data_IF_619929510698
#
_entry.id   IF_619929510698
#
_cell.length_a   1.000
_cell.length_b   1.000
_cell.length_c   1.000
_cell.angle_alpha   90.00
_cell.angle_beta   90.00
_cell.angle_gamma   90.00
#
_symmetry.space_group_name_H-M   'P 1'
#
loop_
_entity.id
_entity.type
_entity.pdbx_description
1 polymer ?
#
# COMPACT_ATOMS: atom_id res chain seq x y z
N UNK A 1 27.64 17.36 34.94
CA UNK A 1 26.66 17.52 34.45
C UNK A 1 26.61 16.57 33.28
N UNK A 2 25.17 16.17 33.23
CA UNK A 2 25.34 14.58 32.48
C UNK A 2 23.72 14.96 32.09
N UNK A 3 24.15 15.13 30.73
CA UNK A 3 22.94 15.38 29.82
C UNK A 3 21.56 14.76 30.20
N UNK A 4 20.69 14.20 30.33
CA UNK A 4 19.85 13.20 30.61
C UNK A 4 18.92 13.38 28.74
N UNK A 5 19.36 12.75 28.25
CA UNK A 5 18.79 12.25 27.05
C UNK A 5 17.22 11.47 26.94
N UNK A 6 16.66 12.14 27.57
CA UNK A 6 15.20 11.02 28.15
C UNK A 6 14.44 10.92 25.99
N UNK A 7 14.95 9.69 25.83
CA UNK A 7 14.38 8.67 24.27
C UNK A 7 13.52 9.13 24.38
N UNK A 8 12.49 10.04 23.09
CA UNK A 8 11.23 10.20 23.31
C UNK A 8 10.95 8.88 22.38
N UNK A 9 10.60 7.84 23.09
CA UNK A 9 10.03 6.71 22.88
C UNK A 9 8.57 7.04 21.99
N UNK A 10 8.18 7.82 20.29
CA UNK A 10 6.88 7.77 19.93
C UNK A 10 6.21 6.41 20.28
N UNK A 11 4.99 6.61 20.90
CA UNK A 11 4.47 5.46 20.94
C UNK A 11 4.16 4.79 19.52
N UNK A 12 4.03 3.80 19.05
CA UNK A 12 3.73 3.19 18.24
C UNK A 12 2.40 2.83 17.75
N UNK A 13 1.61 3.50 18.52
CA UNK A 13 0.01 3.80 17.56
C UNK A 13 0.05 4.09 15.97
N UNK A 14 -0.94 3.61 15.48
CA UNK A 14 -0.79 3.80 14.06
C UNK A 14 -1.24 4.81 14.02
N UNK A 15 -1.49 6.33 12.95
CA UNK A 15 -2.42 6.81 12.76
C UNK A 15 -3.83 6.34 12.91
N UNK A 16 -4.83 6.94 13.44
CA UNK A 16 -6.32 6.47 12.95
C UNK A 16 -6.60 6.36 11.66
N UNK A 17 -5.95 6.93 10.85
CA UNK A 17 -6.15 6.77 9.34
C UNK A 17 -5.60 5.99 8.36
N UNK A 18 -4.33 4.83 9.35
CA UNK A 18 -3.84 4.12 8.80
C UNK A 18 -4.55 2.45 9.17
N UNK A 19 -5.42 2.80 10.32
CA UNK A 19 -6.02 1.74 10.81
C UNK A 19 -6.97 1.30 9.54
N UNK A 20 -7.89 2.32 9.35
CA UNK A 20 -8.71 2.44 8.19
C UNK A 20 -8.51 1.58 6.75
N UNK A 21 -6.72 2.09 6.80
CA UNK A 21 -6.35 1.95 4.92
C UNK A 21 -7.17 0.41 4.50
N UNK A 22 -6.77 -0.51 5.06
CA UNK A 22 -7.45 -1.96 4.76
C UNK A 22 -8.77 -1.50 3.66
N UNK A 23 -9.52 -0.99 4.53
CA UNK A 23 -11.10 -0.93 4.55
C UNK A 23 -11.23 0.34 3.07
N UNK A 24 -10.47 1.26 2.91
CA UNK A 24 -10.49 1.88 1.75
C UNK A 24 -9.89 1.28 0.63
N UNK A 25 -8.64 0.70 0.91
CA UNK A 25 -8.05 -0.60 -0.19
C UNK A 25 -9.39 -0.97 -0.86
N UNK A 26 -9.95 -2.10 -0.02
CA UNK A 26 -11.08 -2.82 -0.24
C UNK A 26 -12.09 -1.84 -0.66
N UNK A 27 -12.84 -1.03 -0.85
CA UNK A 27 -13.77 0.07 -1.28
C UNK A 27 -13.37 0.22 -2.75
N UNK A 28 -12.01 0.58 -2.61
CA UNK A 28 -11.19 1.69 -4.13
C UNK A 28 -11.20 0.42 -5.06
N UNK A 29 -10.89 -0.64 -4.24
CA UNK A 29 -10.67 -2.45 -4.60
C UNK A 29 -11.79 -2.77 -5.36
N UNK A 30 -12.95 -2.43 -5.12
CA UNK A 30 -14.59 -2.98 -5.45
C UNK A 30 -14.78 -2.40 -6.49
N UNK A 31 -14.70 -0.87 -6.36
CA UNK A 31 -14.68 0.33 -7.59
C UNK A 31 -13.82 -0.25 -8.96
N UNK A 32 -13.10 -0.57 -8.60
CA UNK A 32 -12.16 -0.89 -9.82
C UNK A 32 -12.64 -1.92 -10.54
N UNK A 33 -12.83 -2.82 -9.51
CA UNK A 33 -13.43 -4.60 -10.68
C UNK A 33 -14.68 -3.95 -10.95
N UNK A 34 -15.45 -2.81 -10.79
CA UNK A 34 -16.58 -2.49 -11.95
C UNK A 34 -16.38 -2.10 -12.68
N UNK A 35 -14.80 -1.90 -12.79
CA UNK A 35 -14.80 -0.92 -14.33
C UNK A 35 -14.41 -1.96 -15.61
N UNK A 36 -15.50 -1.09 -16.68
CA UNK A 36 -14.84 -1.86 -18.39
C UNK A 36 -13.34 -1.58 -18.49
N UNK A 37 -12.78 -1.81 -19.63
CA UNK A 37 -11.84 -2.10 -19.89
C UNK A 37 -11.20 -0.21 -20.08
N UNK A 38 -12.53 0.27 -20.91
CA UNK A 38 -12.31 1.65 -21.27
C UNK A 38 -12.45 2.36 -20.48
N UNK A 39 -12.87 2.35 -18.97
CA UNK A 39 -12.77 3.11 -17.87
C UNK A 39 -11.24 3.06 -17.14
N UNK A 40 -10.76 1.93 -17.24
CA UNK A 40 -9.74 1.76 -16.41
C UNK A 40 -8.59 2.13 -16.98
N UNK A 41 -8.67 2.31 -18.64
CA UNK A 41 -7.57 2.67 -19.38
C UNK A 41 -7.70 4.46 -19.41
N UNK A 42 -9.11 5.02 -18.96
CA UNK A 42 -9.13 6.50 -18.74
C UNK A 42 -7.55 7.11 -18.58
N UNK A 43 -7.25 8.62 -18.92
CA UNK A 43 -6.05 9.09 -17.75
C UNK A 43 -6.42 9.96 -16.90
N UNK A 44 -5.34 9.93 -15.85
CA UNK A 44 -5.46 10.76 -15.03
C UNK A 44 -4.10 11.56 -14.66
N UNK A 45 -3.99 12.80 -13.88
CA UNK A 45 -2.83 13.47 -13.72
C UNK A 45 -1.64 12.22 -12.79
N UNK A 46 -0.40 12.24 -13.47
CA UNK A 46 0.71 11.25 -12.56
C UNK A 46 1.13 12.31 -11.68
N UNK A 47 2.19 11.45 -11.06
CA UNK A 47 3.19 12.45 -9.77
C UNK A 47 3.60 12.98 -10.06
N UNK A 48 4.68 13.24 -11.91
CA UNK A 48 5.51 14.13 -12.33
C UNK A 48 4.64 14.99 -13.35
N UNK A 49 2.93 15.21 -12.93
CA UNK A 49 2.42 15.83 -13.62
C UNK A 49 1.95 14.98 -15.17
N UNK A 50 2.25 13.93 -15.46
CA UNK A 50 2.29 13.19 -16.88
C UNK A 50 1.19 12.52 -16.88
N UNK A 51 -0.13 12.45 -17.83
CA UNK A 51 -0.94 11.52 -17.88
C UNK A 51 -0.68 10.30 -17.41
N UNK A 52 -1.17 8.77 -16.71
CA UNK A 52 -1.14 8.02 -16.37
C UNK A 52 -2.57 7.43 -16.81
N UNK A 53 -2.60 5.78 -16.43
CA UNK A 53 -3.96 5.31 -17.10
C UNK A 53 -4.05 5.06 -15.55
N UNK A 54 -5.40 5.01 -14.85
CA UNK A 54 -6.00 4.50 -14.06
C UNK A 54 -5.83 2.99 -13.53
N UNK A 55 -5.85 2.39 -14.57
CA UNK A 55 -5.18 0.66 -14.83
C UNK A 55 -3.83 0.95 -14.41
N UNK A 56 -2.86 1.75 -14.69
CA UNK A 56 -1.36 1.56 -13.79
C UNK A 56 -1.46 2.33 -12.98
N UNK A 57 -1.58 2.92 -12.62
CA UNK A 57 -1.78 3.45 -11.17
C UNK A 57 -1.94 2.94 -10.08
N UNK A 58 -3.49 2.10 -10.33
CA UNK A 58 -3.57 0.82 -9.66
C UNK A 58 -2.88 -0.34 -9.27
N UNK A 59 -1.77 -0.64 -10.60
CA UNK A 59 -0.93 -1.57 -10.24
C UNK A 59 0.18 -1.48 -9.34
N UNK A 60 0.91 0.21 -10.02
CA UNK A 60 1.62 0.75 -9.11
C UNK A 60 1.15 0.36 -7.65
N UNK A 61 0.14 0.73 -7.12
CA UNK A 61 -0.62 0.67 -5.46
C UNK A 61 -0.29 -0.66 -5.29
N UNK A 62 -1.12 -1.62 -6.30
CA UNK A 62 -1.11 -3.01 -5.80
C UNK A 62 0.24 -3.98 -5.78
N UNK A 63 1.60 -3.49 -6.61
CA UNK A 63 2.69 -3.71 -6.68
C UNK A 63 3.60 -3.77 -5.22
N UNK A 64 2.98 -2.41 -4.68
CA UNK A 64 3.60 -1.63 -3.51
C UNK A 64 2.49 -2.21 -2.30
N UNK A 65 1.62 -2.67 -2.24
CA UNK A 65 1.16 -2.89 -1.31
C UNK A 65 1.55 -4.40 -0.90
N UNK A 66 1.71 -5.17 -2.38
CA UNK A 66 2.59 -6.86 -2.08
C UNK A 66 3.72 -6.85 -1.39
N UNK A 67 4.40 -5.61 -1.94
CA UNK A 67 5.81 -5.54 -0.80
C UNK A 67 5.71 -5.36 0.31
N UNK A 68 4.47 -4.21 0.78
CA UNK A 68 4.34 -3.83 2.46
C UNK A 68 3.72 -5.42 3.10
N UNK A 69 2.92 -5.90 2.12
CA UNK A 69 2.62 -7.60 2.67
C UNK A 69 3.84 -8.70 3.16
N UNK A 70 4.42 -8.68 1.77
CA UNK A 70 5.78 -9.53 2.32
C UNK A 70 6.48 -9.22 3.07
N UNK A 71 6.68 -7.91 3.66
CA UNK A 71 7.50 -7.48 3.86
C UNK A 71 7.30 -7.35 5.60
N UNK A 72 6.18 -7.37 5.95
CA UNK A 72 5.39 -7.66 7.10
C UNK A 72 5.68 -8.89 7.20
N UNK A 73 5.29 -10.01 6.37
CA UNK A 73 5.28 -11.55 6.50
C UNK A 73 6.53 -11.90 6.58
N UNK A 74 7.98 -11.25 6.20
CA UNK A 74 9.53 -11.65 6.51
C UNK A 74 10.16 -10.98 7.94
N UNK A 75 9.24 -10.12 7.88
CA UNK A 75 10.25 -9.21 9.22
C UNK A 75 10.91 -9.66 10.28
N UNK A 76 10.49 -10.73 10.44
CA UNK A 76 11.37 -11.36 11.08
C UNK A 76 13.02 -12.21 11.15
N UNK A 77 12.73 -12.11 9.59
CA UNK A 77 13.65 -12.59 9.08
C UNK A 77 15.36 -11.63 9.24
N UNK A 78 16.45 -12.09 9.07
CA UNK A 78 17.86 -11.69 9.35
C UNK A 78 18.13 -10.76 7.98
N UNK A 79 17.79 -11.23 7.01
CA UNK A 79 18.08 -10.90 5.99
C UNK A 79 16.80 -10.34 4.90
N UNK A 80 16.68 -9.37 3.80
CA UNK A 80 15.86 -8.86 2.62
C UNK A 80 15.32 -10.92 2.30
N UNK A 81 13.89 -10.54 2.17
CA UNK A 81 12.87 -11.70 1.82
C UNK A 81 13.42 -11.11 -0.34
N UNK A 82 13.46 -12.35 -1.03
CA UNK A 82 13.30 -12.40 -2.34
C UNK A 82 11.80 -11.76 -2.89
N UNK A 83 12.26 -10.62 -3.41
CA UNK A 83 10.89 -9.52 -3.68
C UNK A 83 9.89 -10.47 -4.50
N UNK A 84 8.88 -11.04 -4.58
CA UNK A 84 7.94 -11.14 -5.10
C UNK A 84 7.09 -10.66 -6.26
N UNK A 85 6.95 -10.43 -7.61
CA UNK A 85 6.32 -9.63 -8.60
C UNK A 85 4.40 -10.23 -8.88
N UNK A 86 4.00 -9.59 -8.51
CA UNK A 86 2.71 -9.77 -8.81
C UNK A 86 2.36 -10.54 -10.10
N UNK A 87 1.43 -11.05 -10.76
CA UNK A 87 1.68 -11.99 -11.45
C UNK A 87 0.28 -11.08 -12.49
N UNK A 88 0.64 -10.45 -14.16
CA UNK A 88 -0.29 -9.52 -14.60
C UNK A 88 -0.32 -10.78 -15.63
N UNK A 89 -1.97 -10.40 -15.35
CA UNK A 89 -2.72 -11.19 -16.55
C UNK A 89 -3.78 -10.37 -17.69
N UNK A 90 -4.33 -9.02 -16.87
CA UNK A 90 -5.18 -8.38 -17.72
C UNK A 90 -5.41 -7.49 -16.74
N UNK A 91 -5.52 -6.58 -17.22
CA UNK A 91 -6.38 -5.05 -16.87
C UNK A 91 -6.97 -5.13 -15.83
N UNK A 92 -8.26 -6.04 -16.29
CA UNK A 92 -9.49 -6.45 -15.39
C UNK A 92 -8.85 -7.09 -14.14
N UNK A 93 -7.37 -7.39 -13.96
CA UNK A 93 -7.90 -8.48 -12.53
C UNK A 93 -6.84 -7.42 -11.40
N UNK A 94 -6.98 -5.99 -11.55
CA UNK A 94 -6.90 -5.62 -10.61
C UNK A 94 -7.09 -5.14 -9.72
N UNK A 95 -8.34 -4.99 -9.60
CA UNK A 95 -9.47 -4.87 -8.44
C UNK A 95 -9.10 -5.92 -7.43
N UNK A 96 -9.44 -6.97 -8.35
CA UNK A 96 -9.34 -8.45 -7.04
C UNK A 96 -7.81 -8.57 -6.87
N UNK A 97 -6.87 -8.11 -7.06
CA UNK A 97 -5.32 -8.27 -6.38
C UNK A 97 -5.79 -7.21 -5.38
N UNK A 98 -5.79 -6.14 -5.58
CA UNK A 98 -5.67 -5.61 -4.38
C UNK A 98 -6.49 -5.20 -3.75
N UNK A 99 -7.94 -6.36 -3.85
CA UNK A 99 -8.58 -6.58 -2.51
C UNK A 99 -8.40 -7.79 -1.84
N UNK A 100 -7.55 -8.78 -2.32
CA UNK A 100 -6.83 -9.95 -1.71
C UNK A 100 -5.84 -9.08 -1.11
N UNK A 101 -4.86 -8.44 -1.51
CA UNK A 101 -3.82 -8.26 -0.71
C UNK A 101 -4.53 -6.60 0.43
N UNK A 102 -5.46 -6.38 0.35
CA UNK A 102 -6.22 -5.59 1.39
C UNK A 102 -6.53 -6.15 2.67
N UNK A 103 -7.56 -7.45 2.41
CA UNK A 103 -7.31 -8.66 3.36
C UNK A 103 -6.29 -9.27 4.06
N UNK A 104 -5.17 -9.33 3.07
CA UNK A 104 -3.90 -10.07 4.23
C UNK A 104 -3.48 -8.94 5.27
N UNK A 105 -3.28 -7.48 4.46
CA UNK A 105 -3.03 -6.21 5.07
C UNK A 105 -3.91 -6.01 6.58
N UNK A 106 -5.31 -6.53 6.34
CA UNK A 106 -5.87 -5.94 7.51
C UNK A 106 -5.09 -7.36 8.61
N UNK A 107 -5.29 -8.58 8.14
CA UNK A 107 -4.98 -9.69 8.79
C UNK A 107 -3.40 -9.57 9.60
N UNK A 108 -2.64 -8.75 9.06
CA UNK A 108 -1.53 -8.33 9.53
C UNK A 108 -1.41 -7.03 10.59
N UNK A 109 -1.89 -6.62 10.50
CA UNK A 109 -2.05 -4.96 11.10
C UNK A 109 -1.97 -5.19 12.64
N UNK A 110 -3.05 -6.02 13.30
CA UNK A 110 -3.26 -6.26 14.92
C UNK A 110 -1.95 -6.89 15.57
N UNK A 111 -0.96 -7.33 14.00
CA UNK A 111 0.39 -7.94 15.03
C UNK A 111 1.32 -7.64 14.19
N UNK A 112 1.57 -6.57 13.50
CA UNK A 112 2.58 -6.26 12.41
C UNK A 112 3.36 -5.41 13.16
N UNK A 113 4.66 -5.58 12.85
CA UNK A 113 6.09 -5.29 13.68
C UNK A 113 6.47 -3.39 13.54
N UNK A 114 7.07 -2.75 14.29
CA UNK A 114 7.27 -1.75 13.80
C UNK A 114 8.71 -1.09 12.92
N UNK A 115 8.94 -2.24 12.17
CA UNK A 115 9.47 -2.24 10.83
C UNK A 115 9.60 -3.27 10.33
N UNK A 116 9.13 -2.77 9.07
CA UNK A 116 9.48 -4.30 8.04
C UNK A 116 10.63 -4.30 7.13
N UNK A 117 10.95 -5.61 6.30
CA UNK A 117 11.73 -4.83 4.99
C UNK A 117 11.12 -4.39 4.08
N UNK A 118 11.99 -3.37 3.05
CA UNK A 118 11.24 -3.29 2.25
C UNK A 118 12.73 -3.15 0.89
N UNK A 119 12.22 -3.31 -0.48
CA UNK A 119 13.54 -3.06 -1.30
C UNK A 119 14.38 -2.19 -1.43
N UNK A 120 14.17 -1.07 -0.50
CA UNK A 120 15.46 -0.28 -0.17
C UNK A 120 15.54 -0.79 1.48
N UNK A 121 15.79 -1.80 1.86
CA UNK A 121 16.14 -2.25 3.32
C UNK A 121 15.12 -1.82 4.67
N UNK A 122 15.45 -1.76 5.81
CA UNK A 122 14.72 -1.84 6.91
C UNK A 122 13.59 -0.20 6.56
N UNK A 123 12.55 -0.43 7.16
CA UNK A 123 11.75 0.61 6.86
C UNK A 123 10.82 1.12 8.18
N UNK A 124 10.37 1.76 9.05
CA UNK A 124 9.17 1.85 9.70
C UNK A 124 8.44 1.82 8.98
N UNK A 125 6.95 1.02 9.59
CA UNK A 125 5.75 0.36 8.66
C UNK A 125 4.90 1.35 8.69
N UNK A 126 4.56 2.47 9.54
CA UNK A 126 4.03 3.76 9.73
C UNK A 126 4.53 4.31 8.58
N UNK A 127 5.44 5.16 7.99
CA UNK A 127 5.96 5.47 7.08
C UNK A 127 5.57 5.03 5.62
N UNK A 128 5.69 3.74 5.45
CA UNK A 128 5.29 3.06 4.76
C UNK A 128 3.82 3.06 3.98
N UNK A 129 3.19 2.81 5.30
CA UNK A 129 1.84 3.23 5.22
C UNK A 129 1.22 4.41 4.91
N UNK A 130 1.68 5.49 5.34
CA UNK A 130 1.41 7.12 4.89
C UNK A 130 1.82 7.04 3.44
N UNK A 131 2.49 6.88 2.98
CA UNK A 131 3.03 6.63 1.53
C UNK A 131 2.07 6.11 0.78
N UNK A 132 1.53 4.76 1.16
CA UNK A 132 0.58 3.79 0.85
C UNK A 132 -0.53 4.60 0.84
N UNK A 133 -1.41 5.00 1.41
CA UNK A 133 -2.48 5.93 1.95
C UNK A 133 -2.57 7.20 0.63
N UNK A 134 -1.41 7.84 0.88
CA UNK A 134 -1.25 9.50 -0.30
C UNK A 134 -1.54 8.84 -1.49
N UNK A 135 -1.06 7.26 -2.20
CA UNK A 135 -1.44 6.85 -3.50
C UNK A 135 -2.74 6.50 -3.37
N UNK A 136 -3.33 5.88 -2.67
CA UNK A 136 -4.62 5.28 -2.47
C UNK A 136 -5.94 6.77 -2.26
N UNK A 137 -5.38 8.02 -1.95
CA UNK A 137 -6.28 9.14 -1.72
C UNK A 137 -6.67 9.48 -3.49
N UNK A 138 -4.80 9.50 -4.18
CA UNK A 138 -4.93 10.16 -5.52
C UNK A 138 -5.48 9.22 -6.25
N UNK A 139 -5.50 8.39 -5.91
CA UNK A 139 -6.24 7.09 -6.96
C UNK A 139 -7.85 7.46 -7.23
N UNK A 140 -8.22 7.51 -5.68
CA UNK A 140 -9.64 7.74 -5.35
C UNK A 140 -9.99 8.84 -6.18
N UNK A 141 -9.50 10.02 -5.87
CA UNK A 141 -9.80 11.21 -6.39
C UNK A 141 -10.47 11.51 -7.88
N UNK A 142 -9.61 9.89 -8.47
CA UNK A 142 -10.16 9.80 -10.02
C UNK A 142 -11.35 9.19 -10.22
N UNK A 143 -11.56 7.66 -9.51
CA UNK A 143 -12.52 7.14 -9.72
C UNK A 143 -13.98 7.50 -9.59
N UNK A 144 -15.05 6.98 -10.33
CA UNK A 144 -16.19 7.47 -9.92
C UNK A 144 -17.11 7.33 -9.03
N UNK A 145 -17.87 8.05 -8.07
CA UNK A 145 -18.24 7.90 -7.01
C UNK A 145 -19.66 6.94 -7.06
#
# INVERSE_FOLDING_TARGET
MVDDQTSRQTDGTPSADLVDLPAALDRVAQKLSRMTPRELSRRIPGRDGLPQRRVDVARALAERLAVVVQGVEHAHLADPPAWRRLPYERDGVVGFQLRVLAHDLAGFLPHAPAQIWTPAGRRPLADVLAELAADLERLEMFLPG
#
